data_IF_114506496372
#
_entry.id   IF_114506496372
#
_cell.length_a   1.000
_cell.length_b   1.000
_cell.length_c   1.000
_cell.angle_alpha   90.00
_cell.angle_beta   90.00
_cell.angle_gamma   90.00
#
_symmetry.space_group_name_H-M   'P 1'
#
loop_
_entity.id
_entity.type
_entity.pdbx_description
1 polymer ?
#
# COMPACT_ATOMS: atom_id res chain seq x y z
N UNK A 1 -17.25 35.27 38.61
CA UNK A 1 -16.44 35.65 37.84
C UNK A 1 -15.84 34.49 37.45
N UNK A 2 -16.37 34.65 35.98
CA UNK A 2 -16.03 33.96 35.09
C UNK A 2 -14.79 33.27 34.35
N UNK A 3 -14.18 32.26 34.31
CA UNK A 3 -13.04 32.42 34.15
C UNK A 3 -12.42 32.98 32.59
N UNK A 4 -11.67 33.86 32.74
CA UNK A 4 -11.04 34.31 31.42
C UNK A 4 -10.18 33.16 30.24
N UNK A 5 -10.02 31.62 31.08
CA UNK A 5 -9.33 30.87 30.92
C UNK A 5 -9.43 30.50 29.24
N UNK A 6 -10.74 30.38 29.09
CA UNK A 6 -11.60 29.72 27.99
C UNK A 6 -10.94 30.45 26.18
N UNK A 7 -10.95 31.64 26.01
CA UNK A 7 -10.89 32.49 25.10
C UNK A 7 -9.06 32.28 24.52
N UNK A 8 -8.09 32.05 25.76
CA UNK A 8 -6.82 31.72 26.21
C UNK A 8 -6.45 30.45 25.18
N UNK A 9 -7.32 29.65 26.19
CA UNK A 9 -6.96 28.03 25.73
C UNK A 9 -7.96 27.73 24.23
N UNK A 10 -8.35 28.61 23.49
CA UNK A 10 -8.97 28.69 22.22
C UNK A 10 -8.18 29.09 21.09
N UNK A 11 -7.92 30.22 21.52
CA UNK A 11 -6.72 30.81 20.50
C UNK A 11 -5.16 29.44 20.49
N UNK A 12 -5.02 29.79 21.73
CA UNK A 12 -3.69 27.88 21.70
C UNK A 12 -3.78 27.01 20.67
N UNK A 13 -4.99 26.82 21.24
CA UNK A 13 -5.23 25.54 20.15
C UNK A 13 -5.36 25.39 18.77
N UNK A 14 -5.96 27.21 18.26
CA UNK A 14 -5.93 27.19 17.10
C UNK A 14 -4.85 27.42 16.37
N UNK A 15 -3.85 28.20 17.17
CA UNK A 15 -2.43 28.63 16.83
C UNK A 15 -2.09 27.23 16.57
N UNK A 16 -1.65 25.68 17.58
CA UNK A 16 -1.31 24.42 17.62
C UNK A 16 -1.58 23.98 16.53
N UNK A 17 -2.97 24.16 15.92
CA UNK A 17 -3.55 23.12 14.70
C UNK A 17 -3.19 23.65 13.56
N UNK A 18 -2.84 25.57 13.75
CA UNK A 18 -2.08 26.00 12.02
C UNK A 18 -1.05 25.56 11.74
N UNK A 19 0.10 25.42 12.92
CA UNK A 19 1.63 24.72 12.79
C UNK A 19 1.60 23.52 12.32
N UNK A 20 0.47 22.72 12.75
CA UNK A 20 0.86 21.42 12.17
C UNK A 20 0.21 21.17 10.46
N UNK A 21 0.35 21.31 9.93
CA UNK A 21 -0.05 21.60 7.96
C UNK A 21 1.22 21.08 7.58
N UNK A 22 0.86 19.46 6.73
CA UNK A 22 2.10 18.89 6.09
C UNK A 22 2.45 20.13 4.93
N UNK A 23 3.66 20.40 4.96
CA UNK A 23 5.01 21.64 4.41
C UNK A 23 4.78 21.29 2.82
N UNK A 24 5.37 20.18 2.61
CA UNK A 24 6.04 19.64 1.43
C UNK A 24 4.99 18.15 1.10
N UNK A 25 4.08 17.92 1.24
CA UNK A 25 2.91 16.74 0.33
C UNK A 25 1.95 17.73 0.04
N UNK A 26 2.36 17.15 -1.53
CA UNK A 26 1.03 17.44 -2.59
C UNK A 26 -0.24 17.02 -2.50
N UNK A 27 -1.19 17.29 -1.04
CA UNK A 27 -2.13 17.03 -0.93
C UNK A 27 -3.43 17.02 -2.36
N UNK A 28 -3.33 18.49 -3.43
CA UNK A 28 -4.14 18.68 -4.11
C UNK A 28 -4.16 17.92 -5.44
N UNK A 29 -2.58 17.05 -5.52
CA UNK A 29 -2.61 16.15 -7.05
C UNK A 29 -2.32 14.72 -6.10
N UNK A 30 -3.14 14.25 -5.58
CA UNK A 30 -2.43 12.63 -5.53
C UNK A 30 -2.30 11.81 -6.57
N UNK A 31 -1.33 10.79 -6.92
CA UNK A 31 -1.73 9.88 -7.68
C UNK A 31 -2.67 8.64 -6.66
N UNK A 32 -3.62 8.59 -7.51
CA UNK A 32 -4.64 7.09 -7.51
C UNK A 32 -4.52 6.12 -7.99
N UNK A 33 -4.22 5.21 -7.32
CA UNK A 33 -4.50 3.30 -7.62
C UNK A 33 -5.75 2.68 -7.03
N UNK A 34 -6.74 2.32 -8.25
CA UNK A 34 -7.50 1.98 -7.68
C UNK A 34 -7.50 -0.05 -8.03
N UNK A 35 -7.86 -0.50 -7.13
CA UNK A 35 -8.15 -1.77 -7.51
C UNK A 35 -9.07 -2.53 -6.79
N UNK A 36 -9.59 -3.76 -6.46
CA UNK A 36 -10.15 -4.96 -6.28
C UNK A 36 -10.60 -4.61 -4.86
N UNK A 37 -11.63 -3.76 -4.51
CA UNK A 37 -11.89 -3.83 -2.90
C UNK A 37 -12.13 -5.24 -2.28
N UNK A 38 -12.64 -6.22 -2.55
CA UNK A 38 -13.02 -7.51 -2.22
C UNK A 38 -11.56 -8.85 -2.49
N UNK A 39 -10.67 -8.04 -2.70
CA UNK A 39 -9.61 -8.60 -2.61
C UNK A 39 -8.02 -7.91 -1.58
N UNK A 40 -9.12 -7.08 -0.55
CA UNK A 40 -8.53 -5.99 -0.20
C UNK A 40 -7.33 -5.48 -0.57
N UNK A 41 -7.40 -5.15 -1.71
CA UNK A 41 -6.30 -4.11 -2.54
C UNK A 41 -5.78 -2.83 -1.64
N UNK A 42 -4.50 -2.68 -1.12
CA UNK A 42 -3.89 -1.81 -0.65
C UNK A 42 -3.77 -2.16 1.03
N UNK A 43 -3.79 -3.80 1.20
CA UNK A 43 -3.59 -3.85 2.68
C UNK A 43 -2.20 -3.91 3.08
N UNK A 44 -1.04 -3.92 2.46
CA UNK A 44 0.03 -3.80 2.66
C UNK A 44 0.89 -3.26 1.23
N UNK A 45 0.98 -1.79 1.39
CA UNK A 45 2.09 -1.49 0.36
C UNK A 45 3.65 -0.74 0.70
N UNK A 46 4.65 -0.99 -0.81
CA UNK A 46 5.52 -0.85 -1.03
C UNK A 46 6.50 -0.34 -1.94
N UNK A 47 6.95 1.01 -1.84
CA UNK A 47 7.62 1.98 -2.68
C UNK A 47 8.72 0.53 -3.30
N UNK A 48 9.14 0.57 -4.86
CA UNK A 48 9.89 -0.49 -5.20
C UNK A 48 10.77 0.18 -6.25
N UNK A 49 12.31 0.18 -6.26
CA UNK A 49 13.13 0.63 -7.84
C UNK A 49 13.33 -0.98 -7.81
N UNK A 50 13.44 -1.94 -9.14
CA UNK A 50 14.23 -2.74 -9.48
C UNK A 50 13.81 -2.54 -11.50
N UNK A 51 14.94 -3.08 -11.90
CA UNK A 51 14.90 -3.39 -12.91
C UNK A 51 15.17 -1.87 -14.11
N UNK A 52 15.43 -0.64 -13.12
CA UNK A 52 15.88 0.98 -14.18
C UNK A 52 13.92 1.44 -13.54
N UNK A 53 12.95 0.63 -13.41
CA UNK A 53 11.49 0.84 -13.44
C UNK A 53 11.26 1.06 -11.78
N UNK A 54 10.17 1.89 -11.93
CA UNK A 54 9.78 2.24 -10.62
C UNK A 54 8.51 2.12 -10.68
N UNK A 55 8.03 1.65 -9.49
CA UNK A 55 6.88 0.53 -9.17
C UNK A 55 5.97 0.85 -7.70
N UNK A 56 4.85 1.68 -7.51
CA UNK A 56 4.15 0.71 -6.13
C UNK A 56 3.45 -0.74 -6.09
N UNK A 57 4.33 -1.22 -5.22
CA UNK A 57 3.80 -2.39 -5.02
C UNK A 57 2.42 -2.53 -3.94
N UNK A 58 1.50 -3.26 -4.42
CA UNK A 58 0.33 -3.42 -3.74
C UNK A 58 -0.17 -4.42 -3.41
N UNK A 59 -0.46 -5.12 -2.05
CA UNK A 59 -0.80 -6.13 -1.36
C UNK A 59 -2.60 -6.55 -1.38
N UNK A 60 -2.56 -7.72 -2.00
CA UNK A 60 -3.98 -7.82 -1.68
C UNK A 60 -4.32 -8.80 -1.38
N UNK A 61 -3.97 -9.58 -0.10
CA UNK A 61 -4.23 -10.86 0.62
C UNK A 61 -5.59 -12.05 0.35
N UNK A 62 -6.54 -10.83 0.12
CA UNK A 62 -8.07 -11.99 -0.21
C UNK A 62 -8.25 -12.26 -1.46
N UNK A 63 -7.19 -12.00 -2.66
CA UNK A 63 -7.17 -12.26 -3.77
C UNK A 63 -7.35 -13.78 -4.12
N UNK A 64 -8.50 -14.15 -4.93
CA UNK A 64 -8.91 -15.56 -5.41
C UNK A 64 -9.88 -16.00 -4.93
N UNK A 65 -10.31 -16.99 -5.35
CA UNK A 65 -11.78 -17.24 -4.92
C UNK A 65 -11.65 -18.08 -3.66
N UNK A 66 -13.13 -17.92 -3.34
CA UNK A 66 -13.99 -18.22 -2.31
C UNK A 66 -13.35 -19.83 -1.47
N UNK A 67 -12.87 -19.75 -0.54
CA UNK A 67 -11.97 -20.93 0.01
C UNK A 67 -10.45 -21.49 0.00
N UNK A 68 -10.15 -20.49 -1.71
CA UNK A 68 -8.66 -20.94 -1.55
C UNK A 68 -8.52 -18.97 -2.09
N UNK A 69 -8.31 -18.54 -0.95
CA UNK A 69 -7.59 -16.89 -0.96
C UNK A 69 -6.48 -17.28 -0.91
N UNK A 70 -5.28 -17.58 -2.27
CA UNK A 70 -4.24 -17.07 -2.31
C UNK A 70 -3.31 -16.27 -1.95
N UNK A 71 -3.66 -14.95 -2.08
CA UNK A 71 -3.47 -13.50 -2.15
C UNK A 71 -2.54 -13.38 -3.14
N UNK A 72 -2.38 -11.99 -3.64
CA UNK A 72 -1.36 -11.46 -4.52
C UNK A 72 -0.55 -10.22 -4.33
N UNK A 73 -0.01 -9.60 -5.37
CA UNK A 73 0.37 -8.38 -5.21
C UNK A 73 0.12 -7.55 -6.53
N UNK A 74 0.16 -6.31 -6.88
CA UNK A 74 -0.26 -5.52 -7.98
C UNK A 74 1.17 -5.05 -8.15
N UNK A 75 1.16 -4.61 -9.08
CA UNK A 75 2.18 -3.47 -9.51
C UNK A 75 1.39 -2.66 -9.98
N UNK A 76 1.89 -1.02 -9.13
CA UNK A 76 1.39 -0.05 -10.09
C UNK A 76 2.34 0.98 -10.75
N UNK A 77 2.75 1.21 -11.81
CA UNK A 77 3.35 2.20 -12.45
C UNK A 77 3.60 3.22 -11.74
N UNK A 78 5.29 3.66 -11.32
CA UNK A 78 4.93 5.29 -11.34
C UNK A 78 5.93 5.86 -12.47
N UNK A 79 5.62 7.10 -12.74
CA UNK A 79 5.92 8.19 -13.74
C UNK A 79 5.58 8.09 -15.13
N UNK A 80 4.82 7.25 -15.51
CA UNK A 80 3.46 7.14 -16.30
C UNK A 80 2.27 7.39 -16.66
N UNK A 81 1.51 7.66 -17.44
CA UNK A 81 0.02 8.20 -17.58
C UNK A 81 -0.46 8.20 -16.15
N UNK A 82 -1.30 9.12 -15.48
CA UNK A 82 -2.43 8.86 -14.03
C UNK A 82 -3.20 7.56 -14.54
N UNK A 83 -3.53 6.84 -15.76
CA UNK A 83 -4.31 6.51 -16.19
C UNK A 83 -3.87 5.07 -16.65
N UNK A 84 -2.57 4.78 -16.11
CA UNK A 84 -1.54 3.69 -16.18
C UNK A 84 -2.33 2.65 -14.93
N UNK A 85 -3.12 1.83 -15.03
CA UNK A 85 -4.05 0.41 -14.31
C UNK A 85 -2.46 -0.30 -13.69
N UNK A 86 -3.26 -0.55 -12.13
CA UNK A 86 -2.14 -1.36 -12.16
C UNK A 86 -1.99 -3.03 -12.31
N UNK A 87 -1.21 -3.73 -12.22
CA UNK A 87 -1.23 -5.37 -12.94
C UNK A 87 -0.70 -6.39 -11.93
N UNK A 88 -1.34 -6.71 -11.77
CA UNK A 88 -1.38 -8.41 -11.15
C UNK A 88 -0.22 -9.09 -11.19
N UNK A 89 0.50 -9.85 -9.97
CA UNK A 89 1.98 -10.24 -10.58
C UNK A 89 1.64 -11.60 -10.48
N UNK A 90 0.92 -12.41 -10.23
CA UNK A 90 0.53 -13.84 -10.19
C UNK A 90 1.43 -14.39 -9.83
N UNK A 91 1.49 -14.41 -8.52
CA UNK A 91 2.79 -15.08 -7.24
C UNK A 91 1.97 -15.77 -6.51
N UNK A 92 0.55 -15.84 -6.21
CA UNK A 92 -0.43 -17.04 -5.89
C UNK A 92 -0.48 -18.12 -6.53
N UNK A 93 -0.66 -17.75 -8.27
CA UNK A 93 -0.63 -19.02 -9.20
C UNK A 93 0.98 -19.64 -9.08
N UNK A 94 2.10 -19.49 -8.83
CA UNK A 94 2.93 -19.88 -9.20
C UNK A 94 3.05 -21.94 -8.24
N UNK A 95 3.21 -22.75 -8.53
CA UNK A 95 3.66 -23.95 -7.54
C UNK A 95 4.81 -23.54 -6.64
N UNK A 96 4.52 -23.86 -5.49
CA UNK A 96 6.18 -23.56 -4.56
C UNK A 96 6.95 -24.76 -4.55
N UNK A 97 7.58 -24.42 -5.98
CA UNK A 97 8.50 -25.28 -5.79
C UNK A 97 7.98 -26.98 -5.74
N UNK A 98 8.87 -28.19 -5.08
CA UNK A 98 8.31 -29.25 -4.78
C UNK A 98 8.42 -29.45 -3.83
N UNK A 99 7.43 -28.36 -3.27
CA UNK A 99 6.22 -28.64 -2.12
C UNK A 99 5.58 -29.96 -2.07
N UNK A 100 4.92 -30.61 -1.26
CA UNK A 100 4.08 -31.65 -1.06
C UNK A 100 2.82 -30.91 -1.25
N UNK A 101 2.58 -29.94 -0.12
CA UNK A 101 1.63 -28.73 0.11
C UNK A 101 1.23 -27.83 -0.73
N UNK A 102 -0.12 -27.90 -1.45
CA UNK A 102 -0.84 -27.07 -2.46
C UNK A 102 -0.96 -25.64 -1.21
N UNK A 103 -0.86 -24.99 -2.21
CA UNK A 103 -0.67 -23.34 -1.86
C UNK A 103 -2.09 -22.51 -1.38
N UNK A 104 -2.75 -22.61 -0.26
CA UNK A 104 -4.44 -22.56 -0.62
C UNK A 104 -4.47 -21.64 0.92
N UNK A 105 -4.64 -20.46 1.00
CA UNK A 105 -5.82 -19.47 2.18
C UNK A 105 -4.41 -18.90 2.49
N UNK A 106 -3.16 -18.54 1.85
CA UNK A 106 -1.92 -18.17 2.64
C UNK A 106 -1.65 -16.93 2.58
N UNK A 107 -2.70 -15.64 2.01
CA UNK A 107 -3.00 -14.44 2.35
C UNK A 107 -1.86 -13.99 1.69
N UNK A 108 -0.85 -14.42 0.70
CA UNK A 108 -0.02 -13.50 -0.08
C UNK A 108 -0.01 -12.17 -0.04
N UNK A 109 0.82 -11.20 0.55
CA UNK A 109 0.38 -9.90 -0.11
C UNK A 109 -0.17 -9.12 1.83
N UNK A 110 -0.13 -9.78 2.88
CA UNK A 110 0.02 -9.43 3.76
C UNK A 110 0.89 -8.64 4.18
N UNK A 111 1.96 -8.55 3.99
CA UNK A 111 3.20 -8.19 4.25
C UNK A 111 4.72 -7.84 2.86
N UNK A 112 4.86 -6.66 2.96
CA UNK A 112 5.64 -6.57 1.99
C UNK A 112 7.11 -5.69 2.92
N UNK A 113 7.66 -6.09 2.36
CA UNK A 113 9.35 -5.74 2.44
C UNK A 113 10.52 -5.90 1.32
N UNK A 114 10.98 -4.32 1.13
CA UNK A 114 12.35 -3.97 0.26
C UNK A 114 13.47 -4.93 1.28
N UNK A 115 13.96 -5.37 0.18
CA UNK A 115 15.95 -6.64 0.33
C UNK A 115 16.87 -5.67 -0.01
N UNK A 116 17.76 -5.83 1.12
CA UNK A 116 18.99 -4.68 1.11
C UNK A 116 19.66 -5.48 -0.26
N UNK A 117 19.72 -5.12 -1.51
CA UNK A 117 19.79 -5.91 -2.44
C UNK A 117 19.76 -4.93 -3.47
N UNK A 118 20.21 -6.27 -5.45
CA UNK A 118 19.64 -5.79 -6.47
C UNK A 118 18.46 -5.80 -6.56
N UNK A 119 17.90 -4.86 -5.75
CA UNK A 119 16.37 -4.12 -6.52
C UNK A 119 15.04 -5.35 -6.20
N UNK A 120 15.46 -6.34 -5.31
CA UNK A 120 14.43 -7.43 -4.98
C UNK A 120 13.64 -6.61 -4.22
N UNK A 121 12.25 -7.45 -4.12
CA UNK A 121 11.66 -7.54 -2.38
C UNK A 121 10.91 -8.71 -2.05
N UNK A 122 10.54 -9.17 -0.45
CA UNK A 122 9.94 -10.30 -0.26
C UNK A 122 8.35 -9.51 0.03
N UNK A 123 7.56 -10.72 -0.35
CA UNK A 123 6.21 -11.07 0.42
C UNK A 123 5.61 -12.35 0.69
N UNK A 124 5.14 -11.75 2.27
CA UNK A 124 3.82 -12.86 3.11
C UNK A 124 3.09 -12.79 2.94
#
# INVERSE_FOLDING_TARGET
>A
MELPLIPHLFLSLMVLTGLCSPFNLDVHHPRLFPGPPEAEFGYSVLQHVGGGQRWMLVGAPWDGPSGDRRGDIYRCPIGRSHNASCAKVHLGDYPLGNSSRPAVNMHLGMSLLETDGDGGFMVS
#
